data_IF_092627320605
#
_entry.id   IF_092627320605
#
_cell.length_a   1.000
_cell.length_b   1.000
_cell.length_c   1.000
_cell.angle_alpha   90.00
_cell.angle_beta   90.00
_cell.angle_gamma   90.00
#
_symmetry.space_group_name_H-M   'P 1'
#
loop_
_entity.id
_entity.type
_entity.pdbx_description
1 polymer ?
#
# COMPACT_ATOMS: atom_id res chain seq x y z
N UNK A 1 1.60 18.47 -7.27
CA UNK A 1 0.62 17.17 -6.09
C UNK A 1 0.12 16.08 -7.28
N UNK A 2 -0.78 16.22 -7.86
CA UNK A 2 -1.23 15.39 -8.70
C UNK A 2 0.01 14.65 -9.55
N UNK A 3 0.33 14.80 -10.19
CA UNK A 3 1.53 13.97 -10.76
C UNK A 3 2.71 13.31 -9.90
N UNK A 4 2.89 13.67 -8.76
CA UNK A 4 3.36 13.13 -7.77
C UNK A 4 3.31 12.17 -7.25
N UNK A 5 1.59 12.23 -6.91
CA UNK A 5 1.11 11.21 -6.40
C UNK A 5 0.92 9.76 -7.16
N UNK A 6 0.74 10.48 -8.71
CA UNK A 6 0.33 9.32 -9.76
C UNK A 6 1.94 8.67 -9.64
N UNK A 7 3.05 9.36 -9.84
CA UNK A 7 4.17 8.47 -10.22
C UNK A 7 4.37 7.93 -8.48
N UNK A 8 4.48 8.18 -7.59
CA UNK A 8 4.32 7.67 -6.35
C UNK A 8 3.25 6.26 -6.16
N UNK A 9 2.48 6.10 -6.81
CA UNK A 9 2.12 4.74 -7.24
C UNK A 9 2.27 4.08 -8.02
N UNK A 10 3.02 4.63 -9.17
CA UNK A 10 3.31 3.60 -9.76
C UNK A 10 4.63 3.09 -9.43
N UNK A 11 5.43 3.65 -9.02
CA UNK A 11 6.46 3.19 -8.15
C UNK A 11 5.95 1.86 -7.06
N UNK A 12 5.18 2.22 -6.85
CA UNK A 12 4.78 1.48 -5.83
C UNK A 12 4.35 -0.48 -6.65
N UNK A 13 3.30 0.53 -7.64
CA UNK A 13 3.03 -1.07 -8.55
C UNK A 13 4.29 -1.71 -8.95
N UNK A 14 5.35 -1.39 -9.26
CA UNK A 14 6.82 -1.18 -10.28
C UNK A 14 7.26 -2.55 -8.78
N UNK A 15 7.82 -1.96 -7.84
CA UNK A 15 8.53 -2.33 -6.47
C UNK A 15 7.90 -3.57 -5.66
N UNK A 16 6.55 -2.74 -4.74
CA UNK A 16 6.04 -4.07 -3.88
C UNK A 16 5.00 -4.73 -4.53
N UNK A 17 4.48 -3.99 -5.53
CA UNK A 17 3.39 -4.69 -6.70
C UNK A 17 3.65 -5.53 -7.91
N UNK A 18 5.26 -5.47 -7.80
CA UNK A 18 5.88 -6.49 -9.11
C UNK A 18 5.10 -6.41 -10.39
N UNK A 19 4.69 -5.49 -11.11
CA UNK A 19 3.99 -4.67 -11.87
C UNK A 19 2.67 -4.95 -12.11
N UNK A 20 2.26 -4.56 -10.46
CA UNK A 20 0.91 -4.85 -10.46
C UNK A 20 0.23 -6.47 -9.32
N UNK A 21 0.81 -7.05 -10.34
CA UNK A 21 0.69 -8.64 -9.90
C UNK A 21 0.85 -9.06 -8.61
N UNK A 22 1.18 -8.59 -7.74
CA UNK A 22 1.08 -8.88 -5.78
C UNK A 22 0.18 -7.72 -5.61
N UNK A 23 0.10 -6.25 -6.23
CA UNK A 23 -1.35 -5.22 -5.56
C UNK A 23 -1.11 -4.07 -6.60
N UNK A 24 -2.92 -3.95 -6.60
CA UNK A 24 -2.86 -2.49 -7.59
C UNK A 24 -3.55 -1.91 -6.36
N UNK A 25 -2.99 -0.62 -6.92
CA UNK A 25 -4.05 0.77 -6.88
C UNK A 25 -4.84 1.59 -7.22
N UNK A 26 -5.97 1.59 -6.60
CA UNK A 26 -6.63 2.85 -7.35
C UNK A 26 -6.66 4.05 -6.57
N UNK A 27 -6.65 5.32 -6.98
CA UNK A 27 -6.89 6.75 -6.82
C UNK A 27 -8.27 6.83 -7.26
N UNK A 28 -9.29 7.51 -5.87
CA UNK A 28 -10.59 7.86 -7.14
C UNK A 28 -10.54 9.02 -6.18
N UNK A 29 -11.50 10.19 -6.75
CA UNK A 29 -12.39 11.66 -6.84
C UNK A 29 -13.43 10.82 -5.98
N UNK A 30 -13.36 10.68 -4.33
CA UNK A 30 -14.68 10.64 -3.33
C UNK A 30 -15.84 11.35 -3.54
N UNK A 31 -15.97 12.56 -4.15
CA UNK A 31 -16.53 13.55 -4.23
C UNK A 31 -17.94 13.02 -4.12
N UNK A 32 -18.06 12.43 -5.26
CA UNK A 32 -19.66 12.28 -5.58
C UNK A 32 -20.12 10.50 -5.95
N UNK A 33 -19.50 9.73 -5.11
CA UNK A 33 -19.40 8.34 -4.92
C UNK A 33 -20.53 7.87 -3.92
N UNK A 34 -21.11 6.83 -4.25
CA UNK A 34 -22.75 6.30 -3.70
C UNK A 34 -21.94 5.35 -2.99
N UNK A 35 -21.84 5.47 -1.37
CA UNK A 35 -21.94 4.15 -0.36
C UNK A 35 -22.82 3.42 -0.53
N UNK A 36 -22.87 2.14 0.07
CA UNK A 36 -21.75 0.89 -0.28
C UNK A 36 -20.45 1.06 -1.53
N UNK A 37 -19.28 1.10 -1.01
CA UNK A 37 -18.34 0.70 -2.73
C UNK A 37 -18.39 -1.08 -2.39
N UNK A 38 -18.38 -1.47 -3.80
CA UNK A 38 -18.88 -3.32 -3.74
C UNK A 38 -17.58 -3.70 -4.42
N UNK A 39 -17.11 -4.66 -4.05
CA UNK A 39 -15.88 -5.13 -4.89
C UNK A 39 -16.20 -6.26 -5.34
N UNK A 40 -16.22 -7.00 -6.14
CA UNK A 40 -16.61 -8.15 -7.03
C UNK A 40 -16.35 -9.00 -8.29
N UNK A 41 -16.68 -9.92 -9.04
CA UNK A 41 -16.82 -10.68 -10.30
C UNK A 41 -17.47 -10.55 -11.18
N UNK A 42 -17.35 -9.81 -11.90
CA UNK A 42 -19.12 -9.60 -12.94
C UNK A 42 -18.24 -10.32 -13.95
N UNK A 43 -19.68 -10.80 -15.22
CA UNK A 43 -19.41 -11.08 -16.44
C UNK A 43 -18.48 -10.02 -17.38
N UNK A 44 -17.28 -10.61 -17.99
CA UNK A 44 -16.64 -9.27 -18.40
C UNK A 44 -17.40 -9.09 -20.09
N UNK A 45 -18.36 -9.77 -20.59
CA UNK A 45 -19.42 -9.61 -21.93
C UNK A 45 -20.14 -8.68 -21.60
N UNK A 46 -20.33 -8.85 -19.76
CA UNK A 46 -22.03 -7.98 -19.59
C UNK A 46 -22.01 -6.52 -19.21
N UNK A 47 -20.44 -6.48 -18.57
CA UNK A 47 -20.07 -4.81 -17.82
C UNK A 47 -19.56 -3.89 -18.64
N UNK A 48 -20.04 -2.95 -19.00
CA UNK A 48 -19.27 -1.42 -19.63
C UNK A 48 -18.98 -0.71 -18.90
N UNK A 49 -17.65 0.18 -19.54
CA UNK A 49 -17.84 1.26 -18.76
C UNK A 49 -16.58 2.47 -19.25
N UNK A 50 -16.61 3.30 -19.65
CA UNK A 50 -15.53 4.68 -19.87
C UNK A 50 -14.20 4.07 -18.77
N UNK A 51 -12.89 3.90 -19.65
CA UNK A 51 -11.86 4.19 -18.80
C UNK A 51 -11.62 5.64 -18.64
N UNK A 52 -10.67 5.76 -17.80
CA UNK A 52 -10.07 7.05 -17.64
C UNK A 52 -9.42 7.99 -18.34
N UNK A 53 -8.99 7.13 -19.33
CA UNK A 53 -8.53 8.25 -21.07
C UNK A 53 -9.65 7.91 -22.28
N UNK A 54 -11.01 7.86 -21.36
CA UNK A 54 -11.72 8.21 -22.57
C UNK A 54 -12.21 6.52 -23.46
N UNK A 55 -11.70 5.55 -23.25
CA UNK A 55 -12.20 4.59 -24.21
C UNK A 55 -13.38 4.10 -23.37
N UNK A 56 -14.39 3.76 -24.30
CA UNK A 56 -16.03 2.88 -23.84
C UNK A 56 -15.63 1.69 -24.42
N UNK A 57 -16.48 0.87 -23.62
CA UNK A 57 -16.33 -0.74 -23.64
C UNK A 57 -16.72 -1.36 -23.15
N UNK A 58 -17.07 -2.78 -23.72
CA UNK A 58 -17.17 -4.28 -21.85
C UNK A 58 -16.05 -4.16 -21.65
N UNK A 59 -15.90 -4.67 -20.69
CA UNK A 59 -14.95 -5.48 -19.65
C UNK A 59 -14.03 -6.35 -21.12
N UNK A 60 -14.33 -7.09 -22.03
CA UNK A 60 -13.96 -7.67 -22.72
C UNK A 60 -13.06 -7.34 -23.91
N UNK A 61 -13.47 -5.78 -24.28
CA UNK A 61 -13.31 -5.35 -25.22
C UNK A 61 -12.61 -4.24 -24.49
N UNK A 62 -12.01 -3.55 -23.68
CA UNK A 62 -11.17 -3.05 -23.12
C UNK A 62 -9.98 -3.72 -22.77
N UNK A 63 -10.23 -5.34 -22.08
CA UNK A 63 -9.30 -6.31 -22.12
C UNK A 63 -8.38 -6.33 -23.85
N UNK A 64 -8.53 -6.90 -24.30
CA UNK A 64 -8.38 -7.23 -25.81
C UNK A 64 -8.11 -5.73 -26.36
N UNK A 65 -8.58 -4.85 -26.60
CA UNK A 65 -7.91 -3.46 -27.50
C UNK A 65 -7.06 -2.65 -27.11
N UNK A 66 -7.60 -1.99 -25.58
CA UNK A 66 -6.67 -0.91 -24.83
C UNK A 66 -5.14 -1.59 -24.69
N UNK A 67 -4.14 -0.73 -24.28
CA UNK A 67 -2.88 -1.15 -23.98
C UNK A 67 -2.47 -1.51 -22.94
N UNK A 68 -3.41 -0.94 -21.80
CA UNK A 68 -3.27 -1.28 -20.15
C UNK A 68 -4.15 -2.94 -20.17
N UNK A 69 -5.35 -2.82 -21.03
CA UNK A 69 -6.22 -4.35 -20.73
C UNK A 69 -4.97 -5.34 -21.50
N UNK A 70 -3.92 -5.11 -22.74
CA UNK A 70 -2.91 -5.98 -23.47
C UNK A 70 -2.03 -6.18 -22.28
N UNK A 71 -1.38 -5.23 -21.38
CA UNK A 71 -0.50 -5.30 -20.87
C UNK A 71 -0.75 -6.12 -19.32
N UNK A 72 -2.08 -5.76 -18.49
CA UNK A 72 -2.22 -6.23 -17.29
C UNK A 72 -3.36 -7.50 -17.49
N UNK A 73 -4.54 -7.72 -18.26
CA UNK A 73 -5.47 -8.21 -18.77
C UNK A 73 -4.93 -9.80 -18.00
N UNK A 74 -3.45 -10.06 -18.91
CA UNK A 74 -3.45 -11.59 -18.20
C UNK A 74 -2.83 -11.60 -16.70
N UNK A 75 -3.46 -10.78 -15.88
CA UNK A 75 -2.88 -10.58 -14.52
C UNK A 75 -4.42 -10.91 -13.72
N UNK A 76 -5.44 -11.18 -14.57
CA UNK A 76 -7.02 -11.87 -14.09
C UNK A 76 -7.06 -13.04 -14.42
N UNK A 77 -6.95 -13.81 -13.26
CA UNK A 77 -7.06 -15.52 -13.96
C UNK A 77 -8.45 -16.15 -14.44
N UNK A 78 -9.40 -15.45 -14.33
CA UNK A 78 -10.54 -16.28 -14.89
C UNK A 78 -10.67 -15.70 -16.31
N UNK A 79 -11.29 -16.61 -17.07
CA UNK A 79 -11.82 -16.38 -18.65
C UNK A 79 -13.25 -15.61 -19.15
N UNK A 80 -14.07 -15.72 -17.80
CA UNK A 80 -15.00 -15.33 -17.66
C UNK A 80 -15.26 -13.79 -16.91
N UNK A 81 -15.06 -14.09 -16.18
CA UNK A 81 -14.93 -12.67 -14.60
C UNK A 81 -13.58 -11.91 -14.94
N UNK A 82 -14.05 -10.79 -15.05
CA UNK A 82 -13.55 -9.60 -14.11
C UNK A 82 -13.48 -9.17 -12.80
N UNK A 83 -12.54 -8.96 -12.18
CA UNK A 83 -12.55 -7.88 -10.64
C UNK A 83 -13.31 -6.43 -11.43
N UNK A 84 -14.31 -6.02 -10.92
CA UNK A 84 -15.09 -4.94 -10.55
C UNK A 84 -14.94 -3.53 -9.11
N UNK A 85 -14.83 -2.68 -9.46
CA UNK A 85 -14.95 -2.21 -8.01
C UNK A 85 -16.20 -1.23 -8.88
N UNK A 86 -17.70 -1.01 -7.39
CA UNK A 86 -18.47 -0.26 -8.33
C UNK A 86 -19.35 0.79 -7.05
N UNK A 87 -19.52 1.59 -7.23
CA UNK A 87 -20.49 2.31 -6.40
C UNK A 87 -22.06 1.99 -6.19
N UNK A 88 -22.85 2.19 -5.21
CA UNK A 88 -24.05 1.80 -5.11
C UNK A 88 -24.94 2.13 -6.08
N UNK A 89 -24.68 3.05 -7.00
CA UNK A 89 -25.65 3.96 -8.32
C UNK A 89 -24.92 2.87 -9.54
N UNK A 90 -24.27 1.79 -9.23
CA UNK A 90 -23.65 0.94 -10.37
C UNK A 90 -22.73 1.26 -11.38
N UNK A 91 -22.00 2.42 -11.09
CA UNK A 91 -20.69 3.45 -11.68
C UNK A 91 -19.49 2.31 -11.72
N UNK A 92 -18.69 1.93 -12.48
CA UNK A 92 -17.34 1.75 -12.64
C UNK A 92 -16.55 2.56 -11.83
N UNK A 93 -15.81 2.30 -10.48
CA UNK A 93 -14.60 2.72 -10.23
C UNK A 93 -13.25 2.41 -10.90
N UNK A 94 -13.27 1.09 -11.14
CA UNK A 94 -11.98 0.66 -11.25
C UNK A 94 -12.80 -0.92 -11.92
N UNK A 95 -10.98 -1.69 -13.14
CA UNK A 95 -11.20 -3.18 -13.10
C UNK A 95 -9.71 -3.80 -12.91
N UNK A 96 -9.18 -3.48 -11.49
CA UNK A 96 -8.08 -3.96 -11.23
C UNK A 96 -7.73 -5.33 -11.87
N UNK A 97 -6.49 -5.10 -11.90
CA UNK A 97 -5.14 -4.45 -11.90
C UNK A 97 -4.96 -3.33 -13.07
N UNK A 98 -6.24 -3.47 -14.03
CA UNK A 98 -5.90 -3.14 -15.02
C UNK A 98 -6.72 -1.68 -15.64
N UNK A 99 -7.19 -1.11 -15.73
CA UNK A 99 -8.01 0.39 -15.59
C UNK A 99 -8.70 0.88 -14.77
N UNK A 100 -8.40 2.10 -14.20
CA UNK A 100 -9.76 2.81 -13.69
C UNK A 100 -10.78 3.49 -14.63
N UNK A 101 -12.03 3.57 -13.88
CA UNK A 101 -13.14 3.89 -14.70
C UNK A 101 -13.12 5.67 -14.18
N UNK A 102 -13.37 6.77 -15.81
CA UNK A 102 -13.77 7.91 -15.46
C UNK A 102 -14.61 8.30 -14.75
N UNK A 103 -15.36 7.87 -14.26
CA UNK A 103 -16.57 8.13 -12.69
C UNK A 103 -15.93 8.67 -11.85
N UNK A 104 -14.91 8.57 -11.76
CA UNK A 104 -14.18 8.92 -10.74
C UNK A 104 -12.75 9.22 -11.07
N UNK A 105 -12.81 10.15 -11.97
CA UNK A 105 -11.33 10.42 -12.43
C UNK A 105 -10.85 11.68 -11.39
N UNK A 106 -10.05 11.66 -10.72
CA UNK A 106 -9.20 12.34 -10.25
C UNK A 106 -8.42 13.64 -11.28
N UNK A 107 -8.63 15.02 -10.89
CA UNK A 107 -7.92 16.03 -11.36
C UNK A 107 -7.45 17.10 -10.55
N UNK A 108 -7.13 18.21 -11.24
CA UNK A 108 -5.97 18.75 -9.90
C UNK A 108 -6.54 19.18 -8.92
N UNK A 109 -7.80 19.69 -8.88
CA UNK A 109 -8.73 20.18 -7.96
C UNK A 109 -9.39 18.97 -7.24
N UNK A 110 -9.31 17.90 -7.50
CA UNK A 110 -9.68 16.76 -6.64
C UNK A 110 -8.72 17.08 -4.95
N UNK A 111 -9.51 17.23 -3.87
CA UNK A 111 -9.33 17.58 -2.03
C UNK A 111 -9.73 16.39 -1.32
N UNK A 112 -10.21 15.21 -1.80
CA UNK A 112 -11.23 14.24 -1.19
C UNK A 112 -10.94 12.72 -1.83
N UNK A 113 -9.83 11.95 -1.65
CA UNK A 113 -9.64 10.47 -2.29
C UNK A 113 -10.50 9.54 -1.69
N UNK A 114 -11.02 8.33 -2.68
CA UNK A 114 -11.25 6.99 -1.91
C UNK A 114 -9.68 6.18 -2.70
N UNK A 115 -9.19 5.56 -2.22
CA UNK A 115 -8.06 4.79 -2.15
C UNK A 115 -8.28 3.55 -2.27
N UNK A 116 -8.42 2.51 -3.23
CA UNK A 116 -8.58 0.97 -2.77
C UNK A 116 -7.29 0.45 -3.23
N UNK A 117 -6.90 -0.30 -2.62
CA UNK A 117 -5.92 -1.85 -2.80
C UNK A 117 -6.35 -3.31 -3.06
N UNK A 118 -6.00 -4.02 -3.80
CA UNK A 118 -6.75 -5.26 -4.14
C UNK A 118 -5.52 -5.98 -4.83
N UNK A 119 -5.51 -7.07 -4.39
CA UNK A 119 -4.14 -7.74 -4.32
C UNK A 119 -4.17 -9.29 -4.58
N UNK A 120 -3.24 -10.40 -4.54
CA UNK A 120 -3.03 -11.37 -4.18
C UNK A 120 -1.69 -11.88 -3.23
N UNK A 121 -1.17 -10.71 -2.53
CA UNK A 121 -0.40 -11.22 -1.51
C UNK A 121 -0.17 -9.82 -0.25
N UNK A 122 -1.15 -10.90 0.52
CA UNK A 122 -1.45 -9.97 1.83
C UNK A 122 -0.48 -8.90 2.45
N UNK A 123 0.52 -9.13 2.47
CA UNK A 123 1.56 -8.21 2.87
C UNK A 123 2.31 -7.35 2.01
N UNK A 124 2.14 -7.36 0.35
CA UNK A 124 2.19 -6.22 -0.28
C UNK A 124 1.07 -5.50 -0.14
N UNK A 125 -0.25 -6.32 -0.26
CA UNK A 125 -1.54 -5.17 0.12
C UNK A 125 -1.03 -4.04 1.64
N UNK A 126 -0.32 -4.66 2.41
CA UNK A 126 -0.62 -3.46 3.66
C UNK A 126 0.80 -3.12 3.57
N UNK A 127 1.37 -3.46 3.18
CA UNK A 127 3.21 -2.46 2.74
C UNK A 127 2.99 -1.45 1.72
N UNK A 128 1.84 -1.82 1.21
CA UNK A 128 1.48 0.22 0.17
C UNK A 128 0.41 0.73 0.68
N UNK A 129 -0.24 0.22 1.44
CA UNK A 129 -1.32 0.65 1.96
C UNK A 129 -0.79 1.70 3.57
N UNK A 130 0.01 1.20 3.89
CA UNK A 130 1.48 2.16 5.21
C UNK A 130 1.92 3.25 4.14
N UNK A 131 2.53 2.72 3.01
CA UNK A 131 3.18 3.35 1.99
C UNK A 131 2.76 4.98 1.65
N UNK A 132 1.41 4.76 1.40
CA UNK A 132 0.58 5.57 0.86
C UNK A 132 0.10 6.23 2.16
N UNK A 133 -0.42 5.58 3.45
CA UNK A 133 -0.52 6.58 4.31
C UNK A 133 -0.30 7.45 4.67
N UNK A 134 1.53 6.68 4.86
CA UNK A 134 2.38 7.77 5.04
C UNK A 134 2.39 8.73 4.46
N UNK A 135 2.47 8.90 3.01
CA UNK A 135 2.70 9.56 2.01
C UNK A 135 1.45 10.93 2.16
N UNK A 136 0.56 10.47 2.00
CA UNK A 136 -0.61 11.38 2.17
C UNK A 136 -0.63 12.01 3.54
N UNK A 137 -0.13 11.60 5.12
CA UNK A 137 -0.37 12.13 6.08
C UNK A 137 0.99 13.32 6.13
N UNK A 138 2.24 12.69 5.12
CA UNK A 138 3.18 13.53 5.11
C UNK A 138 2.68 15.22 4.36
N UNK A 139 1.64 14.69 3.26
CA UNK A 139 1.63 16.03 2.87
C UNK A 139 0.49 17.08 3.41
N UNK A 140 -0.37 16.51 4.65
CA UNK A 140 -1.12 17.08 5.65
C UNK A 140 -2.88 16.61 5.12
N UNK A 141 -2.72 15.51 4.25
CA UNK A 141 -4.57 15.23 4.56
C UNK A 141 -4.62 13.75 5.74
N UNK A 142 -5.88 13.68 6.09
CA UNK A 142 -6.52 12.84 7.20
C UNK A 142 -6.97 11.86 6.69
N UNK A 143 -6.93 10.63 7.79
CA UNK A 143 -6.68 9.44 6.40
C UNK A 143 -7.99 8.84 7.83
N UNK A 144 -9.15 8.14 6.88
CA UNK A 144 -10.09 7.56 7.19
C UNK A 144 -10.30 6.08 7.10
N UNK A 145 -10.17 4.90 7.71
CA UNK A 145 -10.15 3.69 7.02
C UNK A 145 -11.99 3.64 7.25
N UNK A 146 -12.28 3.36 6.18
CA UNK A 146 -13.56 2.56 6.09
C UNK A 146 -14.06 1.79 6.40
N UNK A 147 -15.44 1.61 6.94
CA UNK A 147 -15.90 -0.06 7.60
C UNK A 147 -16.25 -0.77 6.43
N UNK A 148 -15.17 -1.73 6.54
CA UNK A 148 -15.41 -2.90 5.61
C UNK A 148 -16.03 -4.23 6.02
N UNK A 149 -17.12 -4.75 5.17
CA UNK A 149 -17.86 -5.80 5.40
C UNK A 149 -17.51 -6.82 4.92
N UNK A 150 -16.62 -7.89 5.37
CA UNK A 150 -15.67 -8.66 4.21
C UNK A 150 -15.97 -10.12 5.91
N UNK A 151 -15.92 -10.95 5.27
CA UNK A 151 -15.98 -12.31 6.12
C UNK A 151 -14.68 -12.59 6.82
N UNK A 152 -13.65 -11.59 6.52
CA UNK A 152 -12.04 -11.86 7.59
C UNK A 152 -12.01 -10.24 8.30
N UNK A 153 -13.05 -10.21 9.11
CA UNK A 153 -12.90 -8.82 10.23
C UNK A 153 -11.89 -8.54 10.76
N UNK A 154 -10.54 -9.22 10.91
CA UNK A 154 -9.23 -9.55 11.59
C UNK A 154 -8.35 -8.91 10.94
N UNK A 155 -8.53 -8.33 9.58
CA UNK A 155 -6.88 -7.98 8.60
C UNK A 155 -6.44 -6.51 8.90
N UNK A 156 -7.66 -5.58 8.97
CA UNK A 156 -7.28 -4.46 9.45
C UNK A 156 -7.07 -3.90 10.89
N UNK A 157 -7.33 -4.48 11.77
CA UNK A 157 -7.29 -4.18 13.53
C UNK A 157 -5.59 -4.37 13.59
N UNK A 158 -5.48 -5.23 13.13
CA UNK A 158 -3.47 -5.77 13.79
C UNK A 158 -3.17 -5.29 12.36
N UNK A 159 -3.55 -4.67 11.40
CA UNK A 159 -2.55 -4.12 9.98
C UNK A 159 -1.95 -2.61 10.79
N UNK A 160 -2.90 -2.00 11.23
CA UNK A 160 -2.55 -0.26 11.50
C UNK A 160 -1.19 -0.47 12.90
N UNK A 161 -1.06 -1.49 13.70
CA UNK A 161 -0.26 -1.69 14.57
C UNK A 161 1.41 -1.79 14.67
N UNK A 162 2.48 -1.22 14.93
CA UNK A 162 3.82 -1.08 14.72
C UNK A 162 4.12 -2.46 15.06
N UNK A 163 5.44 -2.89 14.76
CA UNK A 163 5.42 -3.91 14.85
C UNK A 163 6.74 -4.59 16.05
N UNK A 164 6.82 -5.17 17.20
CA UNK A 164 7.77 -5.24 17.99
C UNK A 164 8.55 -5.89 17.92
N UNK A 165 9.95 -5.56 18.00
CA UNK A 165 11.10 -6.59 17.70
C UNK A 165 12.13 -6.31 18.84
N UNK A 166 12.65 -7.31 19.31
CA UNK A 166 13.43 -6.91 20.91
C UNK A 166 14.78 -7.60 20.39
N UNK A 167 15.85 -6.05 20.50
CA UNK A 167 17.36 -5.70 20.46
C UNK A 167 18.11 -5.99 21.76
N UNK A 168 19.01 -7.34 21.70
CA UNK A 168 19.81 -7.73 23.16
C UNK A 168 21.13 -7.57 22.95
N UNK A 169 21.59 -7.04 23.48
CA UNK A 169 22.86 -6.42 24.00
C UNK A 169 24.14 -7.51 23.75
N UNK A 170 23.31 -9.01 23.12
CA UNK A 170 24.07 -10.26 23.15
C UNK A 170 24.32 -10.32 21.49
N UNK A 171 23.19 -10.08 21.14
CA UNK A 171 23.22 -10.20 19.73
C UNK A 171 23.95 -9.12 18.95
N UNK A 172 24.07 -7.79 19.54
CA UNK A 172 24.27 -6.45 19.06
C UNK A 172 25.91 -6.40 19.17
N UNK A 173 26.42 -7.25 20.52
CA UNK A 173 27.94 -7.34 20.38
C UNK A 173 28.32 -8.35 19.64
N UNK A 174 27.18 -9.66 18.99
CA UNK A 174 28.22 -10.37 18.57
C UNK A 174 27.76 -10.18 16.75
N UNK A 175 27.07 -9.12 16.65
CA UNK A 175 27.11 -9.30 15.37
C UNK A 175 28.13 -7.63 14.91
N UNK A 176 28.07 -6.77 15.24
CA UNK A 176 29.08 -5.48 15.67
C UNK A 176 30.04 -5.31 15.55
N UNK A 177 30.58 -6.77 17.06
CA UNK A 177 31.72 -6.96 17.52
C UNK A 177 32.42 -5.57 18.30
N UNK A 178 31.59 -4.48 18.92
CA UNK A 178 31.91 -3.49 19.66
C UNK A 178 30.09 -3.69 20.72
N UNK A 179 30.49 -3.29 22.11
CA UNK A 179 29.82 -2.92 22.80
C UNK A 179 28.70 -1.24 22.15
N UNK A 180 27.36 -1.70 22.46
CA UNK A 180 26.52 -0.07 22.24
C UNK A 180 25.85 -0.22 24.01
N UNK A 181 26.02 1.15 23.98
CA UNK A 181 25.13 1.62 25.52
C UNK A 181 23.53 1.68 24.91
N UNK A 182 22.71 1.47 25.38
CA UNK A 182 21.38 0.77 25.11
C UNK A 182 21.00 2.69 25.06
N UNK A 183 21.09 3.68 25.88
CA UNK A 183 20.89 5.63 25.36
C UNK A 183 21.27 5.10 23.91
N UNK A 184 22.58 5.32 23.38
CA UNK A 184 22.78 5.53 21.71
C UNK A 184 22.55 4.34 21.18
N UNK A 185 22.31 3.28 21.46
CA UNK A 185 21.59 2.54 20.67
C UNK A 185 19.93 3.43 20.26
N UNK A 186 18.94 3.36 21.17
CA UNK A 186 18.01 4.46 21.10
C UNK A 186 18.15 5.48 20.15
N UNK A 187 18.84 6.66 20.38
CA UNK A 187 19.16 7.44 19.31
C UNK A 187 19.54 7.72 17.96
N UNK A 188 20.25 6.22 17.62
CA UNK A 188 20.47 5.70 16.46
C UNK A 188 19.82 5.24 15.68
N UNK A 189 19.22 4.45 16.52
CA UNK A 189 17.49 3.90 15.88
C UNK A 189 16.29 5.02 15.60
N UNK A 190 16.46 5.62 16.44
CA UNK A 190 15.07 6.81 16.18
C UNK A 190 15.57 7.70 14.84
N UNK A 191 16.99 8.10 14.83
CA UNK A 191 17.24 8.49 13.44
C UNK A 191 17.25 7.88 12.09
N UNK A 192 17.12 6.51 12.39
CA UNK A 192 16.42 5.98 11.68
C UNK A 192 15.04 5.38 11.27
N UNK A 193 14.20 6.24 11.56
CA UNK A 193 12.93 6.29 11.98
C UNK A 193 12.34 4.89 12.50
N UNK A 194 12.96 4.57 13.62
CA UNK A 194 12.32 3.07 14.64
C UNK A 194 12.23 3.89 16.30
N UNK A 195 10.99 3.73 16.34
CA UNK A 195 10.03 3.82 18.20
C UNK A 195 11.24 3.14 18.91
N UNK A 196 11.95 3.22 19.34
CA UNK A 196 12.96 2.53 20.80
C UNK A 196 12.61 3.43 22.08
N UNK A 197 11.95 3.23 23.19
CA UNK A 197 11.68 3.85 24.66
C UNK A 197 12.39 3.23 25.58
N UNK A 198 12.73 2.03 25.55
CA UNK A 198 13.30 1.61 26.66
C UNK A 198 14.96 2.11 26.77
N UNK A 199 15.64 2.10 27.71
CA UNK A 199 16.76 2.83 28.41
C UNK A 199 17.91 1.74 28.79
N UNK A 200 17.05 0.02 28.68
CA UNK A 200 17.91 -1.11 29.20
C UNK A 200 17.92 -2.32 27.84
N UNK A 201 18.78 -2.55 28.00
CA UNK A 201 18.63 -4.20 26.99
C UNK A 201 17.52 -5.25 28.12
N UNK A 202 17.01 -6.19 26.93
CA UNK A 202 16.54 -5.83 25.66
C UNK A 202 15.87 -4.59 25.67
N UNK A 203 15.96 -3.91 24.39
CA UNK A 203 15.55 -3.24 23.67
C UNK A 203 14.24 -3.31 23.13
N UNK A 204 12.82 -2.55 23.56
CA UNK A 204 11.75 -3.00 22.84
C UNK A 204 11.37 -1.79 21.70
N UNK A 205 11.98 -2.41 20.43
CA UNK A 205 12.04 -1.33 19.38
C UNK A 205 10.38 -1.61 18.29
N UNK A 206 9.79 -0.63 18.26
CA UNK A 206 8.38 -0.36 17.77
C UNK A 206 9.22 -0.26 16.01
N UNK A 207 8.58 -1.14 15.12
CA UNK A 207 9.15 -1.05 13.63
C UNK A 207 7.28 -0.44 13.12
N UNK A 208 7.44 0.83 12.79
CA UNK A 208 6.34 1.78 11.87
C UNK A 208 5.78 0.64 10.58
N UNK A 209 4.84 0.34 10.49
CA UNK A 209 4.37 -0.27 9.33
C UNK A 209 4.51 -0.48 7.73
N UNK A 210 4.93 0.69 7.44
CA UNK A 210 5.68 0.93 6.41
C UNK A 210 7.20 0.29 6.34
N UNK A 211 8.10 0.49 7.33
CA UNK A 211 9.25 -0.41 7.17
C UNK A 211 9.21 -2.29 7.02
N UNK A 212 8.63 -2.71 6.04
CA UNK A 212 7.94 -3.86 5.75
C UNK A 212 9.93 -4.38 5.56
N UNK A 213 11.14 -4.47 5.44
CA UNK A 213 12.24 -4.32 5.25
C UNK A 213 13.09 -5.02 6.26
N UNK A 214 12.63 -4.39 8.08
CA UNK A 214 12.96 -5.56 9.36
C UNK A 214 11.89 -6.34 9.22
N UNK A 215 13.03 -7.56 9.59
CA UNK A 215 12.44 -8.75 9.93
C UNK A 215 12.36 -9.40 11.32
N UNK A 216 13.70 -8.83 11.64
CA UNK A 216 14.09 -9.43 12.58
C UNK A 216 15.33 -8.58 13.63
N UNK A 217 15.88 -9.15 14.45
CA UNK A 217 16.69 -8.39 15.47
C UNK A 217 18.35 -7.47 14.44
N UNK A 218 18.70 -8.70 13.56
CA UNK A 218 19.94 -8.19 12.68
C UNK A 218 19.42 -7.43 11.71
N UNK A 219 18.15 -7.02 10.95
CA UNK A 219 17.98 -5.83 10.72
C UNK A 219 17.87 -4.27 11.16
N UNK A 220 17.35 -4.58 12.42
CA UNK A 220 17.76 -3.42 13.55
C UNK A 220 19.42 -3.07 13.63
N UNK A 221 20.40 -4.27 13.85
CA UNK A 221 21.32 -4.05 14.18
C UNK A 221 22.17 -3.54 12.41
N UNK A 222 21.44 -3.45 11.21
CA UNK A 222 22.02 -3.26 9.93
C UNK A 222 21.96 -1.57 10.14
N UNK A 223 20.71 -1.06 10.52
CA UNK A 223 20.31 0.38 11.03
C UNK A 223 20.93 1.07 11.77
N UNK A 224 21.00 0.59 12.89
CA UNK A 224 22.14 0.74 13.97
C UNK A 224 23.45 1.45 13.68
N UNK A 225 24.06 0.16 12.68
CA UNK A 225 25.28 0.54 12.01
C UNK A 225 25.52 1.44 11.16
N UNK A 226 24.57 1.53 10.53
CA UNK A 226 24.19 2.22 9.55
C UNK A 226 24.50 4.49 10.59
N UNK A 227 23.51 4.37 11.41
CA UNK A 227 23.53 5.66 11.94
C UNK A 227 24.69 5.58 13.05
N UNK A 228 25.35 4.60 13.13
CA UNK A 228 26.63 5.02 13.60
C UNK A 228 28.04 6.01 13.15
N UNK A 229 27.79 5.00 12.22
CA UNK A 229 28.66 5.79 10.67
C UNK A 229 28.90 7.25 10.38
N UNK A 230 27.59 7.31 10.27
CA UNK A 230 27.04 8.86 10.44
C UNK A 230 27.07 9.64 11.28
N UNK A 231 27.56 9.08 12.64
CA UNK A 231 27.59 9.96 13.86
C UNK A 231 28.98 10.36 14.28
N UNK A 232 30.10 9.54 13.17
CA UNK A 232 31.55 9.31 13.41
C UNK A 232 32.19 10.23 12.87
#
# INVERSE_FOLDING_TARGET
>A
HLTDLLDYQERIHESIGKGRKKVSIGIHDRSELKFPIIYEGLDRGKISFTTYDGVTGSAAEILQNHPRGIEFGKLIQSDSLVPIILDDAGSVLSMPPVVNGSSTKVVNDTSKFLVDLTGTDARSVRSAAWILANYFSSIGYIIEIPQMKCESKDMFSNWWSNAKVKLSSSTVMNVLGVPVKPADAVEYLQKMGLLANTTKYPLEVQVPGYRNDIMGEVDLIEDLAKSMRYSS
#
